data_IF_129692415307
#
_entry.id   IF_129692415307
#
_cell.length_a   1.000
_cell.length_b   1.000
_cell.length_c   1.000
_cell.angle_alpha   90.00
_cell.angle_beta   90.00
_cell.angle_gamma   90.00
#
_symmetry.space_group_name_H-M   'P 1'
#
loop_
_entity.id
_entity.type
_entity.pdbx_description
1 polymer ?
#
# COMPACT_ATOMS: atom_id res chain seq x y z
N UNK A 1 -17.97 12.05 12.44
CA UNK A 1 -17.60 11.18 11.72
C UNK A 1 -16.33 10.75 11.89
N UNK A 2 -15.69 9.65 12.38
CA UNK A 2 -14.53 9.24 12.33
C UNK A 2 -14.05 9.18 11.41
N UNK A 3 -12.51 9.38 11.22
CA UNK A 3 -11.95 9.18 10.60
C UNK A 3 -10.95 7.90 9.97
N UNK A 4 -11.27 6.77 9.22
CA UNK A 4 -10.71 5.42 8.95
C UNK A 4 -9.29 5.58 9.45
N UNK A 5 -8.28 6.73 8.98
CA UNK A 5 -7.09 6.54 9.19
C UNK A 5 -6.80 6.58 11.03
N UNK A 6 -8.03 7.62 11.79
CA UNK A 6 -7.37 7.79 12.98
C UNK A 6 -7.17 6.74 14.27
N UNK A 7 -7.76 5.75 13.95
CA UNK A 7 -7.69 4.73 14.66
C UNK A 7 -6.44 3.52 14.49
N UNK A 8 -5.20 3.77 13.81
CA UNK A 8 -4.86 2.93 12.59
C UNK A 8 -3.52 2.77 13.82
N UNK A 9 -3.21 1.55 14.37
CA UNK A 9 -2.40 1.47 14.93
C UNK A 9 -0.87 -0.05 14.09
N UNK A 10 -1.64 -0.42 13.23
CA UNK A 10 -0.56 -1.22 12.56
C UNK A 10 -0.82 -1.16 10.66
N UNK A 11 -0.01 -1.25 9.61
CA UNK A 11 -0.49 -0.51 8.58
C UNK A 11 0.99 -2.31 7.88
N UNK A 12 -0.07 -2.98 6.54
CA UNK A 12 0.83 -3.44 5.89
C UNK A 12 1.25 -2.86 4.65
N UNK A 13 2.16 -2.96 4.19
CA UNK A 13 2.76 -2.28 3.15
C UNK A 13 3.38 -3.23 1.83
N UNK A 14 2.76 -3.16 0.65
CA UNK A 14 3.87 -4.16 -0.05
C UNK A 14 4.24 -3.21 -1.50
N UNK A 15 5.72 -3.37 -1.41
CA UNK A 15 6.35 -2.55 -2.66
C UNK A 15 6.83 -3.74 -3.42
N UNK A 16 7.20 -3.12 -4.46
CA UNK A 16 7.78 -3.86 -5.61
C UNK A 16 9.09 -4.12 -5.50
N UNK A 17 9.52 -5.10 -4.93
CA UNK A 17 11.04 -5.62 -4.71
C UNK A 17 12.17 -5.40 -5.65
N UNK A 18 11.07 -5.60 -7.05
CA UNK A 18 12.22 -5.62 -8.29
C UNK A 18 12.32 -3.84 -8.77
N UNK A 19 11.24 -3.68 -8.23
CA UNK A 19 11.60 -2.11 -8.70
C UNK A 19 12.86 -1.10 -8.11
N UNK A 20 13.91 -0.76 -9.12
CA UNK A 20 14.81 0.14 -8.78
C UNK A 20 14.85 1.46 -7.20
N UNK A 21 12.94 1.72 -7.30
CA UNK A 21 12.82 2.45 -6.12
C UNK A 21 12.30 2.23 -5.32
N UNK A 22 12.79 0.61 -4.79
CA UNK A 22 12.41 -0.33 -3.57
C UNK A 22 13.06 0.27 -2.46
N UNK A 23 14.23 0.38 -2.34
CA UNK A 23 14.88 0.73 -0.97
C UNK A 23 14.90 2.71 -0.61
N UNK A 24 13.72 3.15 -1.43
CA UNK A 24 13.90 4.78 -1.38
C UNK A 24 12.63 4.94 -1.16
N UNK A 25 11.70 3.90 -1.79
CA UNK A 25 10.23 3.93 -0.68
C UNK A 25 9.61 3.43 0.20
N UNK A 26 10.56 2.18 0.85
CA UNK A 26 11.01 1.59 1.91
C UNK A 26 11.21 2.62 3.05
N UNK A 27 11.77 3.12 2.78
CA UNK A 27 11.93 4.33 3.81
C UNK A 27 12.17 5.30 4.00
N UNK A 28 10.93 5.76 2.66
CA UNK A 28 10.31 7.04 3.40
C UNK A 28 8.76 6.43 3.45
N UNK A 29 8.26 5.29 3.03
CA UNK A 29 7.45 4.74 4.49
C UNK A 29 7.18 3.91 5.87
N UNK A 30 8.80 3.67 6.06
CA UNK A 30 9.19 3.53 7.34
C UNK A 30 8.99 4.96 8.38
N UNK A 31 9.64 5.84 7.21
CA UNK A 31 9.81 7.29 8.48
C UNK A 31 8.00 7.85 8.39
N UNK A 32 7.66 8.10 7.46
CA UNK A 32 6.13 8.12 7.53
C UNK A 32 5.15 7.72 8.80
N UNK A 33 5.32 6.31 8.90
CA UNK A 33 4.45 5.34 9.54
C UNK A 33 5.19 5.52 11.05
N UNK A 34 6.45 5.48 11.17
CA UNK A 34 6.85 6.08 12.21
C UNK A 34 6.27 7.52 13.33
N UNK A 35 6.18 8.20 12.25
CA UNK A 35 6.10 9.77 12.53
C UNK A 35 4.77 9.95 12.71
N UNK A 36 4.30 8.79 12.73
CA UNK A 36 2.34 8.69 12.84
C UNK A 36 2.02 7.78 13.73
N UNK A 37 3.01 7.26 14.83
CA UNK A 37 2.96 6.25 15.75
C UNK A 37 2.41 4.80 15.29
N UNK A 38 2.26 4.55 14.00
CA UNK A 38 1.96 3.46 13.29
C UNK A 38 2.85 2.57 12.74
N UNK A 39 2.46 1.37 13.20
CA UNK A 39 3.27 0.09 13.46
C UNK A 39 3.54 -0.52 11.96
N UNK A 40 4.58 -0.76 11.14
CA UNK A 40 4.60 -0.57 9.60
C UNK A 40 4.95 -2.20 9.42
N UNK A 41 4.58 -3.32 8.93
CA UNK A 41 4.99 -4.53 8.53
C UNK A 41 5.21 -4.29 6.87
N UNK A 42 6.46 -3.80 6.60
CA UNK A 42 6.91 -3.97 4.83
C UNK A 42 7.45 -5.43 4.44
N UNK A 43 6.77 -5.52 2.89
CA UNK A 43 7.10 -6.35 2.22
C UNK A 43 7.65 -6.15 0.84
N UNK A 44 8.78 -6.43 0.51
CA UNK A 44 9.28 -6.09 -1.06
C UNK A 44 8.99 -7.88 -1.67
N UNK A 45 8.03 -7.53 -2.42
CA UNK A 45 7.50 -8.50 -3.54
C UNK A 45 8.40 -8.99 -4.30
N UNK A 46 8.30 -10.32 -4.53
CA UNK A 46 9.60 -10.22 -6.23
C UNK A 46 8.61 -11.61 -6.63
N UNK A 47 8.77 -11.31 -8.01
CA UNK A 47 8.13 -12.06 -8.69
C UNK A 47 8.28 -13.45 -8.76
N UNK A 48 9.22 -14.08 -8.07
CA UNK A 48 9.76 -15.32 -8.28
C UNK A 48 9.02 -15.94 -6.62
N UNK A 49 8.83 -15.62 -5.83
CA UNK A 49 8.34 -15.23 -4.46
C UNK A 49 7.02 -15.40 -4.09
N UNK A 50 6.66 -16.57 -3.60
CA UNK A 50 5.10 -16.41 -2.47
C UNK A 50 5.42 -15.71 -1.41
N UNK A 51 4.73 -14.55 -1.64
CA UNK A 51 4.11 -13.54 -0.51
C UNK A 51 3.22 -14.22 0.42
N UNK A 52 4.09 -14.27 1.88
CA UNK A 52 3.18 -14.07 2.89
C UNK A 52 2.96 -13.22 3.50
N UNK A 53 2.37 -12.70 3.84
CA UNK A 53 2.25 -11.32 4.57
C UNK A 53 1.01 -11.39 6.00
N UNK A 54 1.02 -10.33 6.95
CA UNK A 54 0.37 -10.56 8.12
C UNK A 54 -1.08 -10.76 7.32
N UNK A 55 -2.35 -11.17 7.80
CA UNK A 55 -3.22 -10.87 7.27
C UNK A 55 -3.87 -9.83 7.91
N UNK A 56 -3.93 -9.16 9.64
CA UNK A 56 -4.15 -8.90 10.40
C UNK A 56 -3.57 -7.64 10.37
N UNK A 57 -4.52 -6.10 9.89
CA UNK A 57 -3.74 -5.17 10.15
C UNK A 57 -5.28 -4.27 10.08
N UNK A 58 -4.72 -2.93 10.69
CA UNK A 58 -5.82 -1.82 10.67
C UNK A 58 -5.91 -1.33 8.69
N UNK A 59 -4.75 -0.89 8.17
CA UNK A 59 -4.58 -0.45 7.07
C UNK A 59 -3.61 -1.76 6.39
N UNK A 60 -4.18 -1.75 4.61
CA UNK A 60 -3.24 -2.56 3.95
C UNK A 60 -3.07 -1.82 2.74
N UNK A 61 -1.90 -1.45 2.21
CA UNK A 61 -1.68 -0.82 1.17
C UNK A 61 -0.27 -1.52 0.75
N UNK A 62 -1.04 -1.57 -0.94
CA UNK A 62 0.12 -1.63 -1.52
C UNK A 62 0.51 -1.04 -2.97
N UNK A 63 1.94 -1.08 -3.45
CA UNK A 63 2.36 -0.01 -4.50
C UNK A 63 2.64 -1.15 -5.78
N UNK A 64 2.05 -2.48 -5.53
CA UNK A 64 2.50 -3.78 -6.60
C UNK A 64 1.71 -3.20 -8.08
N UNK A 65 2.79 -3.46 -9.39
CA UNK A 65 1.94 -3.38 -10.40
C UNK A 65 0.53 -4.67 -10.74
N UNK A 66 0.16 -4.00 -11.93
CA UNK A 66 -2.11 -4.51 -12.03
C UNK A 66 -1.29 -5.89 -12.65
N UNK A 67 -0.83 -6.87 -12.83
CA UNK A 67 -0.81 -7.93 -13.02
C UNK A 67 0.15 -9.04 -11.90
N UNK A 68 0.46 -8.51 -11.08
CA UNK A 68 0.78 -9.39 -9.40
C UNK A 68 -0.68 -10.23 -8.56
N UNK A 69 0.32 -11.35 -8.93
CA UNK A 69 -0.29 -12.55 -8.71
C UNK A 69 -0.51 -12.69 -7.51
N UNK A 70 0.74 -12.28 -6.77
CA UNK A 70 1.01 -11.77 -4.90
C UNK A 70 -0.41 -10.87 -4.42
N UNK A 71 -0.17 -9.57 -5.54
CA UNK A 71 -0.72 -8.94 -4.66
C UNK A 71 -2.64 -8.78 -5.06
N UNK A 72 -3.07 -10.07 -5.99
CA UNK A 72 -4.71 -10.55 -5.69
C UNK A 72 -4.70 -11.06 -4.49
N UNK A 73 -3.96 -12.52 -4.39
CA UNK A 73 -3.85 -13.12 -3.34
C UNK A 73 -3.63 -12.38 -1.57
N UNK A 74 -2.83 -11.52 -2.06
CA UNK A 74 -2.76 -10.78 -0.74
C UNK A 74 -3.79 -9.91 -0.21
N UNK A 75 -4.23 -8.68 -0.93
CA UNK A 75 -5.10 -7.99 -0.93
C UNK A 75 -6.70 -8.61 -0.71
N UNK A 76 -7.11 -9.70 -1.32
CA UNK A 76 -8.38 -10.51 -0.66
C UNK A 76 -8.23 -11.53 0.29
N UNK A 77 -7.11 -11.62 0.72
CA UNK A 77 -6.94 -12.20 2.39
C UNK A 77 -6.65 -11.54 3.14
N UNK A 78 -6.62 -10.06 3.16
CA UNK A 78 -6.09 -9.31 3.99
C UNK A 78 -7.51 -8.83 4.86
N UNK A 79 -7.74 -9.03 5.91
CA UNK A 79 -8.76 -8.44 6.59
C UNK A 79 -8.79 -7.34 7.35
N UNK A 80 -7.61 -6.48 6.62
CA UNK A 80 -7.49 -4.74 7.32
C UNK A 80 -9.15 -4.36 6.93
N UNK A 81 -9.66 -3.78 7.62
CA UNK A 81 -10.94 -2.92 7.17
C UNK A 81 -10.70 -1.65 6.15
N UNK A 82 -9.47 -1.02 5.87
CA UNK A 82 -9.25 -0.06 4.90
C UNK A 82 -7.88 -0.76 3.96
N UNK A 83 -8.26 -0.31 2.74
CA UNK A 83 -7.21 -1.22 1.62
C UNK A 83 -7.11 0.01 0.69
N UNK A 84 -5.46 0.29 0.11
CA UNK A 84 -5.26 1.10 -0.28
C UNK A 84 -4.51 0.61 -2.09
N UNK A 85 -5.01 0.56 -2.94
CA UNK A 85 -4.24 0.28 -3.82
C UNK A 85 -3.78 0.65 -5.13
N UNK A 86 -3.17 0.56 -6.41
CA UNK A 86 -2.61 1.00 -7.10
C UNK A 86 -3.36 1.28 -8.27
N UNK A 87 -4.80 0.03 -8.51
CA UNK A 87 -5.23 -0.21 -9.65
C UNK A 87 -6.49 -0.89 -9.33
N UNK A 88 -7.55 -1.04 -9.97
CA UNK A 88 -8.90 -1.75 -9.52
C UNK A 88 -8.67 -3.27 -9.90
N UNK A 89 -9.26 -3.94 -8.96
CA UNK A 89 -9.10 -5.28 -9.33
C UNK A 89 -10.55 -6.14 -9.19
N UNK A 90 -11.25 -6.11 -10.10
CA UNK A 90 -12.71 -5.75 -10.39
C UNK A 90 -13.23 -5.94 -9.43
N UNK A 91 -13.57 -6.90 -8.24
CA UNK A 91 -14.28 -6.66 -7.29
C UNK A 91 -14.15 -5.73 -6.39
N UNK A 92 -14.63 -4.97 -5.53
CA UNK A 92 -14.24 -3.79 -4.52
C UNK A 92 -13.06 -4.05 -3.44
N UNK A 93 -12.09 -4.77 -3.97
CA UNK A 93 -11.05 -4.73 -3.06
C UNK A 93 -10.45 -3.54 -2.28
N UNK A 94 -10.63 -2.49 -3.00
CA UNK A 94 -9.67 -1.36 -2.77
C UNK A 94 -10.84 -0.56 -2.69
N UNK A 95 -10.55 0.58 -1.29
CA UNK A 95 -11.13 1.37 -0.65
C UNK A 95 -10.94 2.82 -1.52
N UNK A 96 -9.52 2.85 -2.14
CA UNK A 96 -8.96 3.65 -2.75
C UNK A 96 -8.02 3.31 -3.61
N UNK A 97 -8.33 3.98 -4.84
CA UNK A 97 -7.27 3.63 -5.87
C UNK A 97 -6.28 5.06 -6.29
N UNK A 98 -4.97 4.76 -5.84
CA UNK A 98 -4.19 6.04 -6.12
C UNK A 98 -3.42 5.55 -7.52
N UNK A 99 -3.76 6.43 -8.65
CA UNK A 99 -3.18 5.83 -10.00
C UNK A 99 -2.14 7.78 -10.72
N UNK A 100 -1.19 6.69 -10.87
CA UNK A 100 -0.31 8.49 -11.78
C UNK A 100 -1.78 9.27 -12.72
N UNK A 101 -1.28 10.52 -12.89
CA UNK A 101 -2.06 11.24 -14.56
C UNK A 101 -1.81 10.45 -15.47
N UNK A 102 -2.64 10.36 -16.47
CA UNK A 102 -2.49 9.67 -17.80
C UNK A 102 -1.37 10.34 -18.71
N UNK A 103 -0.81 9.51 -19.36
CA UNK A 103 0.71 9.57 -19.85
C UNK A 103 1.64 9.61 -18.91
N UNK A 104 1.89 9.78 -17.98
CA UNK A 104 3.27 10.10 -16.75
C UNK A 104 3.56 8.79 -16.35
N UNK A 105 4.70 8.21 -16.49
CA UNK A 105 5.32 7.54 -15.49
C UNK A 105 5.72 7.33 -14.17
N UNK A 106 5.10 7.23 -13.16
CA UNK A 106 5.26 7.54 -11.63
C UNK A 106 5.49 5.74 -11.09
N UNK A 107 6.90 5.81 -10.43
CA UNK A 107 7.18 5.03 -9.38
C UNK A 107 6.83 5.08 -7.90
N UNK A 108 7.29 4.10 -7.65
CA UNK A 108 6.54 3.54 -6.21
C UNK A 108 6.69 5.13 -5.13
N UNK A 109 7.81 6.00 -5.32
CA UNK A 109 7.85 6.86 -4.57
C UNK A 109 7.19 7.74 -4.93
N UNK A 110 6.61 8.37 -5.88
CA UNK A 110 5.51 8.86 -6.41
C UNK A 110 4.59 8.95 -6.02
N UNK A 111 3.92 7.85 -6.32
CA UNK A 111 2.33 6.90 -5.89
C UNK A 111 2.43 6.88 -4.51
N UNK A 112 3.35 6.84 -3.82
CA UNK A 112 3.44 6.70 -2.23
C UNK A 112 2.91 8.53 -1.81
N UNK A 113 3.87 9.11 -2.35
CA UNK A 113 3.60 10.49 -1.93
C UNK A 113 2.43 10.68 -1.97
N UNK A 114 1.46 10.43 -3.44
CA UNK A 114 0.06 10.69 -3.42
C UNK A 114 -0.35 9.92 -2.42
N UNK A 115 -0.50 8.87 -2.17
CA UNK A 115 -1.17 8.23 -0.71
C UNK A 115 -1.25 9.20 0.52
N UNK A 116 -0.27 9.44 0.50
CA UNK A 116 -0.08 10.08 1.88
C UNK A 116 -0.92 11.48 1.79
N UNK A 117 -0.43 12.00 0.73
CA UNK A 117 -1.16 13.28 1.06
C UNK A 117 -3.15 12.80 0.97
N UNK A 118 -3.05 11.53 0.50
CA UNK A 118 -4.66 11.75 -0.08
C UNK A 118 -5.24 10.81 1.65
N UNK A 119 -3.83 10.43 2.19
CA UNK A 119 -4.78 9.86 3.98
C UNK A 119 -4.82 10.91 4.79
N UNK A 120 -3.50 12.27 4.54
CA UNK A 120 -3.84 13.22 5.14
C UNK A 120 -4.86 13.98 5.20
N UNK A 121 -5.45 14.14 3.94
CA UNK A 121 -6.78 14.74 3.97
C UNK A 121 -8.25 14.29 4.16
N UNK A 122 -8.22 13.20 4.37
CA UNK A 122 -9.67 12.15 4.93
C UNK A 122 -9.13 12.41 6.44
N UNK A 123 -10.52 13.17 6.77
CA UNK A 123 -10.86 13.66 8.19
C UNK A 123 -12.04 12.96 8.52
#
# INVERSE_FOLDING_TARGET
MDNPLQNIKSAVLLVDGDAPDCAEVSAKAEEYFRSKGISLKLYPVRRKRLLRCDRQADLFISLLPEKSFNLRMAARRSLAPFKIGRFPMGEKVFDIIVSAPEGTEAGQVEIFALMTEIMGKIK
#
